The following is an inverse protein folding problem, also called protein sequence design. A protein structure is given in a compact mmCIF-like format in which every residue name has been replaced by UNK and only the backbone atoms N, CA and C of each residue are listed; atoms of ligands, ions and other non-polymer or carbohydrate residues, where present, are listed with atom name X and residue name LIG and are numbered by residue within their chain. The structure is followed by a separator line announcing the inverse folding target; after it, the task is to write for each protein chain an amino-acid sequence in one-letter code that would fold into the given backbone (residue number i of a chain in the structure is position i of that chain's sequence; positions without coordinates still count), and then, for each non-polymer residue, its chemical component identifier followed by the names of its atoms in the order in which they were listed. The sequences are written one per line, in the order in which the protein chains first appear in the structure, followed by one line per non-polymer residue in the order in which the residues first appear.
data_IF_186286860109
#
_entry.id   IF_186286860109
#
_cell.length_a   1.000
_cell.length_b   1.000
_cell.length_c   1.000
_cell.angle_alpha   90.00
_cell.angle_beta   90.00
_cell.angle_gamma   90.00
#
_symmetry.space_group_name_H-M   'P 1'
#
loop_
_entity.id
_entity.type
_entity.pdbx_description
1 polymer ?
#
# COMPACT_ATOMS: atom_id res chain seq x y z
N UNK A 1 15.88 25.41 19.85
CA UNK A 1 15.27 23.80 19.52
C UNK A 1 15.96 22.96 18.44
N UNK A 2 16.02 21.94 18.81
CA UNK A 2 16.32 20.97 17.35
C UNK A 2 15.83 20.43 16.41
N UNK A 3 16.45 20.08 15.25
CA UNK A 3 16.06 20.06 14.10
C UNK A 3 15.45 18.73 13.98
N UNK A 4 15.51 17.79 14.77
CA UNK A 4 14.88 16.35 14.89
C UNK A 4 13.22 16.54 15.20
N UNK A 5 13.05 17.74 16.35
CA UNK A 5 12.26 17.81 16.47
C UNK A 5 11.07 18.51 15.87
N UNK A 6 11.53 19.79 15.26
CA UNK A 6 11.01 20.46 13.85
C UNK A 6 10.61 19.33 13.09
N UNK A 7 11.05 18.14 12.50
CA UNK A 7 10.91 17.13 11.51
C UNK A 7 9.99 16.55 11.81
N UNK A 8 9.91 15.65 13.57
CA UNK A 8 8.72 15.18 13.67
C UNK A 8 7.63 15.80 13.91
N UNK A 9 7.37 17.25 14.29
CA UNK A 9 6.29 18.66 14.33
C UNK A 9 5.72 18.21 13.13
N UNK A 10 6.59 18.50 11.84
CA UNK A 10 6.35 18.38 10.58
C UNK A 10 5.46 17.43 9.67
N UNK A 11 6.34 16.00 10.26
CA UNK A 11 5.91 14.76 9.99
C UNK A 11 4.64 14.88 10.24
N UNK A 12 3.93 15.19 11.76
CA UNK A 12 2.75 15.00 12.34
C UNK A 12 1.72 16.31 11.52
N UNK A 13 2.13 16.82 11.29
CA UNK A 13 1.26 18.13 10.28
C UNK A 13 0.99 18.18 8.95
N UNK A 14 1.40 17.20 8.19
CA UNK A 14 1.18 16.40 6.98
C UNK A 14 0.41 15.67 7.08
N UNK A 15 0.19 15.80 5.56
CA UNK A 15 -1.31 14.74 5.26
C UNK A 15 -0.85 12.78 5.86
N UNK A 16 -2.07 12.54 6.24
CA UNK A 16 -2.24 11.48 7.25
C UNK A 16 -2.88 10.10 5.99
N UNK A 17 -2.40 8.77 6.35
CA UNK A 17 -2.96 7.92 5.58
C UNK A 17 -3.87 7.35 6.89
N UNK A 18 -5.36 7.06 6.45
CA UNK A 18 -6.05 6.81 7.40
C UNK A 18 -5.83 4.79 6.97
N UNK A 19 -6.01 4.42 8.35
CA UNK A 19 -6.26 2.85 8.46
C UNK A 19 -6.90 2.21 9.13
N UNK A 20 -7.68 0.97 8.85
CA UNK A 20 -8.68 0.55 9.62
C UNK A 20 -8.71 0.29 10.82
N UNK A 21 -8.77 0.83 11.81
CA UNK A 21 -8.39 0.13 13.38
C UNK A 21 -8.39 -1.66 13.54
N UNK A 22 -9.64 -2.20 12.53
CA UNK A 22 -9.77 -3.85 12.59
C UNK A 22 -8.44 -4.06 11.85
N UNK A 23 -7.70 -3.47 10.67
CA UNK A 23 -6.46 -4.38 9.77
C UNK A 23 -5.30 -4.41 11.08
N UNK A 24 -4.99 -3.68 12.09
CA UNK A 24 -4.12 -4.07 13.46
C UNK A 24 -4.99 -4.90 13.86
N UNK A 25 -5.63 -5.49 14.24
CA UNK A 25 -6.55 -5.99 15.08
C UNK A 25 -6.90 -8.11 14.07
N UNK A 26 -6.60 -7.82 13.23
CA UNK A 26 -7.33 -9.01 12.21
C UNK A 26 -6.32 -9.67 11.06
N UNK A 27 -5.40 -8.87 11.16
CA UNK A 27 -4.19 -9.36 10.29
C UNK A 27 -3.37 -10.54 9.93
N UNK A 28 -3.07 -10.48 11.01
CA UNK A 28 -2.94 -11.69 12.01
C UNK A 28 -3.87 -13.43 11.72
N UNK A 29 -4.45 -12.93 11.87
CA UNK A 29 -5.84 -13.98 11.39
C UNK A 29 -6.19 -14.00 10.02
N UNK A 30 -5.88 -12.83 9.13
CA UNK A 30 -6.28 -13.33 7.68
C UNK A 30 -5.03 -14.04 7.14
N UNK A 31 -4.29 -14.70 7.97
CA UNK A 31 -3.06 -14.91 7.41
C UNK A 31 -2.36 -14.17 6.70
N UNK A 32 -1.88 -13.00 7.14
CA UNK A 32 -1.61 -12.04 6.77
C UNK A 32 0.05 -11.44 7.10
N UNK A 33 1.44 -12.29 6.80
CA UNK A 33 2.88 -11.54 7.62
C UNK A 33 3.11 -10.27 7.80
N UNK A 34 3.63 -9.97 8.34
CA UNK A 34 3.67 -8.69 9.30
C UNK A 34 4.72 -7.94 8.23
N UNK A 35 5.24 -8.48 7.12
CA UNK A 35 6.10 -7.72 5.45
C UNK A 35 4.97 -7.65 4.83
N UNK A 36 3.89 -8.43 4.66
CA UNK A 36 3.06 -8.20 3.98
C UNK A 36 2.11 -6.72 3.96
N UNK A 37 2.03 -7.26 5.68
CA UNK A 37 0.87 -5.80 6.35
C UNK A 37 2.15 -4.44 5.83
N UNK A 38 3.03 -4.65 5.69
CA UNK A 38 4.49 -3.24 5.30
C UNK A 38 4.16 -3.12 4.13
N UNK A 39 3.88 -3.98 3.52
CA UNK A 39 3.36 -3.66 1.83
C UNK A 39 1.48 -2.98 1.35
N UNK A 40 1.04 -3.36 2.63
CA UNK A 40 -0.48 -3.27 2.47
C UNK A 40 -0.61 -1.69 2.99
N UNK A 41 -0.09 -1.38 3.94
CA UNK A 41 0.27 0.02 4.42
C UNK A 41 0.81 0.98 3.35
N UNK A 42 1.83 0.71 2.83
CA UNK A 42 2.36 1.31 1.55
C UNK A 42 1.78 1.49 0.49
N UNK A 43 0.67 0.60 -0.02
CA UNK A 43 -0.47 0.80 -0.92
C UNK A 43 -1.25 1.64 -0.58
N UNK A 44 -1.58 1.58 0.74
CA UNK A 44 -2.70 2.85 1.08
C UNK A 44 -2.32 4.23 0.98
N UNK A 45 -0.91 4.37 1.53
CA UNK A 45 -0.23 5.78 1.26
C UNK A 45 -0.48 6.04 0.04
N UNK A 46 0.01 4.84 -1.11
CA UNK A 46 0.01 5.46 -2.35
C UNK A 46 -1.41 5.99 -3.09
N UNK A 47 -2.66 5.09 -2.73
CA UNK A 47 -3.89 5.14 -3.16
C UNK A 47 -4.29 7.08 -2.76
N UNK A 48 -3.90 6.75 -1.32
CA UNK A 48 -4.09 8.46 -0.54
C UNK A 48 -3.09 9.40 -1.65
N UNK A 49 -2.73 8.91 -2.15
CA UNK A 49 -1.78 10.07 -2.90
C UNK A 49 -1.92 9.80 -4.54
N UNK A 50 -3.30 9.28 -4.78
CA UNK A 50 -3.93 9.28 -6.08
C UNK A 50 -3.57 7.88 -6.91
N UNK A 51 -2.47 7.63 -6.57
CA UNK A 51 -2.05 6.64 -7.18
C UNK A 51 -2.28 5.50 -7.42
N UNK A 52 -2.81 4.81 -8.45
CA UNK A 52 -4.22 3.65 -8.44
C UNK A 52 -3.28 2.29 -8.62
N UNK A 53 -1.97 2.66 -9.13
CA UNK A 53 -1.39 1.30 -9.53
C UNK A 53 0.35 1.45 -9.35
N UNK A 54 0.66 1.04 -7.96
CA UNK A 54 1.83 1.32 -7.36
C UNK A 54 2.82 0.19 -8.08
N UNK A 55 3.67 0.17 -8.96
CA UNK A 55 4.72 -0.69 -8.89
C UNK A 55 5.55 -1.17 -8.28
N UNK A 56 5.98 -2.78 -8.19
CA UNK A 56 6.93 -3.49 -7.22
C UNK A 56 7.77 -2.43 -7.02
N UNK A 57 8.75 -1.49 -7.95
CA UNK A 57 9.39 -0.73 -7.89
C UNK A 57 8.96 0.79 -7.29
N UNK A 58 7.90 0.96 -7.27
CA UNK A 58 7.56 1.79 -6.20
C UNK A 58 7.83 1.98 -4.96
N UNK A 59 7.41 0.72 -4.35
CA UNK A 59 7.31 0.01 -3.17
C UNK A 59 8.46 -0.16 -2.74
N UNK A 60 9.26 -0.78 -3.78
CA UNK A 60 10.74 -0.97 -3.38
C UNK A 60 11.77 0.83 -3.33
N UNK A 61 11.28 1.39 -3.47
CA UNK A 61 11.93 3.00 -3.27
C UNK A 61 11.44 3.44 -1.58
N UNK A 62 10.21 3.09 -1.53
CA UNK A 62 9.99 3.39 -0.10
C UNK A 62 10.15 2.30 1.11
N UNK A 63 11.17 1.19 0.51
CA UNK A 63 11.07 0.16 1.69
C UNK A 63 12.57 -0.17 1.47
N UNK A 64 12.53 -1.23 2.51
CA UNK A 64 14.06 -1.92 2.28
C UNK A 64 13.83 -3.46 1.55
N UNK A 65 12.65 -3.93 1.03
CA UNK A 65 12.52 -4.76 0.18
C UNK A 65 13.10 -5.16 -1.55
N UNK A 66 13.73 -5.79 -2.09
CA UNK A 66 13.54 -6.15 -3.42
C UNK A 66 12.63 -5.96 -4.01
N UNK A 67 12.36 -5.68 -5.03
CA UNK A 67 10.61 -5.55 -5.98
C UNK A 67 10.52 -7.20 -6.32
N UNK A 68 11.60 -7.41 -6.53
CA UNK A 68 11.13 -9.26 -6.39
C UNK A 68 10.36 -10.02 -5.88
N UNK A 69 10.56 -9.55 -4.21
CA UNK A 69 10.34 -10.02 -2.72
C UNK A 69 8.57 -9.02 -2.68
N UNK A 70 8.89 -8.05 -3.28
CA UNK A 70 7.72 -7.16 -3.24
C UNK A 70 6.69 -8.41 -4.31
N UNK A 71 6.67 -8.59 -5.82
CA UNK A 71 5.96 -9.03 -6.78
C UNK A 71 5.52 -10.19 -6.00
N UNK A 72 6.36 -10.99 -5.44
CA UNK A 72 6.11 -12.50 -4.99
C UNK A 72 5.00 -12.10 -3.15
N UNK A 73 4.89 -11.30 -2.91
CA UNK A 73 4.27 -10.55 -1.48
C UNK A 73 2.68 -10.20 -2.10
N UNK A 74 2.71 -9.30 -3.20
CA UNK A 74 1.53 -9.06 -4.25
C UNK A 74 0.98 -10.01 -4.49
N UNK A 75 1.35 -11.09 -4.99
CA UNK A 75 0.93 -12.44 -5.43
C UNK A 75 0.32 -13.16 -4.42
N UNK A 76 0.84 -13.22 -3.24
CA UNK A 76 0.13 -13.88 -2.02
C UNK A 76 -0.62 -12.99 -1.68
N UNK A 77 -0.78 -11.93 -1.51
CA UNK A 77 -1.74 -11.46 -1.16
C UNK A 77 -3.13 -11.09 -2.53
N UNK A 78 -2.87 -11.59 -3.15
CA UNK A 78 -3.71 -11.51 -4.62
C UNK A 78 -4.82 -12.92 -4.31
N UNK A 79 -3.82 -14.26 -3.75
CA UNK A 79 -4.24 -15.03 -3.66
C UNK A 79 -4.84 -15.48 -2.59
N UNK A 80 -4.62 -14.84 -1.39
CA UNK A 80 -5.72 -14.74 -0.58
C UNK A 80 -6.92 -13.90 -0.66
N UNK A 81 -7.05 -13.13 -1.88
CA UNK A 81 -8.13 -12.73 -2.21
C UNK A 81 -8.22 -10.83 -1.12
N UNK A 82 -6.65 -10.60 -0.93
CA UNK A 82 -6.92 -9.24 -0.05
C UNK A 82 -6.47 -8.38 -1.15
N UNK A 83 -6.27 -8.47 -2.15
CA UNK A 83 -5.10 -7.59 -3.29
C UNK A 83 -6.18 -7.98 -4.41
N UNK A 84 -6.47 -7.02 -5.49
CA UNK A 84 -7.08 -7.38 -6.38
C UNK A 84 -6.92 -5.89 -7.62
N UNK A 85 -6.70 -6.69 -8.59
CA UNK A 85 -5.88 -5.57 -9.93
C UNK A 85 -7.14 -5.79 -10.70
N UNK A 86 -7.46 -4.41 -11.22
CA UNK A 86 -8.81 -4.81 -11.96
C UNK A 86 -8.34 -3.64 -13.17
N UNK A 87 -8.59 -3.88 -14.54
CA UNK A 87 -9.09 -2.57 -15.77
C UNK A 87 -10.15 -2.46 -16.04
N UNK A 88 -9.84 -1.10 -16.48
CA UNK A 88 -10.79 0.05 -16.57
C UNK A 88 -10.43 0.55 -18.06
N UNK A 89 -11.75 0.96 -18.71
CA UNK A 89 -11.35 2.21 -19.94
C UNK A 89 -11.48 3.38 -19.53
N UNK A 90 -10.47 4.16 -19.61
CA UNK A 90 -11.08 5.75 -19.03
C UNK A 90 -11.69 6.48 -20.31
N UNK A 91 -12.20 7.70 -20.21
CA UNK A 91 -13.55 8.13 -21.35
C UNK A 91 -12.64 8.45 -22.55
N UNK A 92 -11.00 8.34 -22.75
CA UNK A 92 -10.54 8.33 -23.97
C UNK A 92 -10.05 7.16 -24.61
N UNK A 93 -10.72 5.98 -24.46
CA UNK A 93 -10.81 4.41 -24.78
C UNK A 93 -9.41 3.88 -24.09
N UNK A 94 -8.84 4.41 -23.66
CA UNK A 94 -6.97 4.02 -22.65
C UNK A 94 -7.66 2.79 -21.62
N UNK A 95 -7.11 1.65 -21.64
CA UNK A 95 -7.37 0.80 -20.75
C UNK A 95 -6.69 1.28 -19.26
N UNK A 96 -6.97 1.18 -18.23
CA UNK A 96 -6.04 1.70 -17.24
C UNK A 96 -5.88 0.79 -16.34
N UNK A 97 -5.15 -0.12 -15.58
CA UNK A 97 -5.12 -0.59 -14.32
C UNK A 97 -4.93 -0.25 -13.24
N UNK A 98 -5.67 -0.70 -12.14
CA UNK A 98 -5.85 -0.03 -10.82
C UNK A 98 -5.91 -1.44 -9.99
N UNK A 99 -4.86 -0.79 -8.88
CA UNK A 99 -4.97 -2.11 -7.32
C UNK A 99 -6.22 -1.87 -6.35
N UNK A 100 -6.79 -2.75 -5.81
CA UNK A 100 -7.86 -2.30 -4.28
C UNK A 100 -7.65 -3.82 -3.49
N UNK A 101 -7.62 -2.89 -2.28
CA UNK A 101 -7.65 -3.60 -1.44
C UNK A 101 -9.02 -4.47 -0.75
N UNK A 102 -9.17 -5.57 -0.64
CA UNK A 102 -10.01 -6.05 -0.14
C UNK A 102 -10.04 -7.49 0.95
N UNK A 103 -11.19 -7.73 1.47
CA UNK A 103 -11.90 -7.11 2.23
C UNK A 103 -10.99 -5.95 3.69
N UNK A 104 -11.23 -4.86 3.06
CA UNK A 104 -10.44 -4.34 4.89
C UNK A 104 -11.09 -3.20 5.32
#
# INVERSE_FOLDING_TARGET
MNTEYNRLRSWTQQRHVSVPQLFFQLYKELNVADDEAIIILHLLSYFEEGIEFPTPQDLANRTSFMPNDISMKMQRLMQKGLLEMTQGIDVNGKISEKLSLFPL
#
